data_IF_218518328858
#
_entry.id   IF_218518328858
#
_cell.length_a   1.000
_cell.length_b   1.000
_cell.length_c   1.000
_cell.angle_alpha   90.00
_cell.angle_beta   90.00
_cell.angle_gamma   90.00
#
_symmetry.space_group_name_H-M   'P 1'
#
loop_
_entity.id
_entity.type
_entity.pdbx_description
1 polymer ?
#
# COMPACT_ATOMS: atom_id res chain seq x y z
N UNK A 1 -5.78 32.56 -19.45
CA UNK A 1 -6.79 32.03 -18.26
C UNK A 1 -6.48 31.18 -18.91
N UNK A 2 -5.70 30.00 -18.37
CA UNK A 2 -5.92 28.34 -18.67
C UNK A 2 -6.60 27.54 -18.24
N UNK A 3 -7.40 26.65 -18.98
CA UNK A 3 -8.40 25.67 -18.82
C UNK A 3 -8.38 24.55 -17.55
N UNK A 4 -9.42 24.19 -17.49
CA UNK A 4 -9.46 23.19 -15.96
C UNK A 4 -8.96 21.56 -16.89
N UNK A 5 -7.97 21.07 -17.07
CA UNK A 5 -7.19 19.85 -17.88
C UNK A 5 -5.73 19.64 -17.21
N UNK A 6 -6.19 18.89 -16.49
CA UNK A 6 -4.94 17.70 -15.72
C UNK A 6 -5.32 17.33 -14.16
N UNK A 7 -6.41 17.00 -13.59
CA UNK A 7 -6.28 16.16 -12.64
C UNK A 7 -5.41 15.02 -12.78
N UNK A 8 -4.12 14.88 -12.89
CA UNK A 8 -3.31 13.41 -12.81
C UNK A 8 -2.72 13.36 -11.74
N UNK A 9 -3.60 11.99 -10.70
CA UNK A 9 -3.09 11.56 -9.67
C UNK A 9 -4.03 11.61 -8.93
N UNK A 10 -4.89 10.37 -9.13
CA UNK A 10 -4.99 9.26 -7.67
C UNK A 10 -5.73 8.01 -7.92
N UNK A 11 -4.65 7.07 -8.59
CA UNK A 11 -5.54 5.56 -8.97
C UNK A 11 -4.04 5.00 -7.65
N UNK A 12 -4.24 4.94 -6.82
CA UNK A 12 -3.53 3.91 -5.69
C UNK A 12 -4.34 2.51 -6.69
N UNK A 13 -3.05 1.73 -7.65
CA UNK A 13 -3.58 -0.27 -7.64
C UNK A 13 -4.84 0.45 -8.90
N UNK A 14 -4.79 1.09 -9.48
CA UNK A 14 -6.14 0.63 -10.53
C UNK A 14 -7.60 0.65 -10.46
N UNK A 15 -7.78 1.37 -9.11
CA UNK A 15 -9.48 1.59 -8.55
C UNK A 15 -10.17 2.89 -8.81
N UNK A 16 -11.53 2.79 -9.07
CA UNK A 16 -11.53 3.78 -9.59
C UNK A 16 -12.63 4.49 -8.22
N UNK A 17 -12.26 6.04 -8.27
CA UNK A 17 -13.01 6.37 -6.42
C UNK A 17 -14.41 5.96 -6.64
N UNK A 18 -14.49 5.65 -5.47
CA UNK A 18 -16.29 4.88 -4.71
C UNK A 18 -16.81 6.15 -5.08
N UNK A 19 -18.52 5.59 -5.42
CA UNK A 19 -19.18 7.14 -5.26
C UNK A 19 -20.34 6.79 -4.43
N UNK A 20 -20.46 7.71 -3.08
CA UNK A 20 -21.69 7.37 -2.20
C UNK A 20 -23.19 7.67 -3.22
N UNK A 21 -23.99 6.98 -2.96
CA UNK A 21 -25.51 6.85 -3.20
C UNK A 21 -26.24 8.07 -2.12
N UNK A 22 -27.28 8.44 -2.68
CA UNK A 22 -27.76 9.37 -2.04
C UNK A 22 -28.72 8.82 -0.83
N UNK A 23 -28.13 8.85 0.53
CA UNK A 23 -28.94 8.60 1.42
C UNK A 23 -28.39 7.35 2.34
N UNK A 24 -27.11 6.96 1.18
CA UNK A 24 -26.56 5.35 1.56
C UNK A 24 -24.99 6.31 2.94
N UNK A 25 -25.78 5.16 4.49
CA UNK A 25 -25.29 5.56 5.16
C UNK A 25 -23.19 4.94 5.49
N UNK A 26 -22.94 5.52 5.85
CA UNK A 26 -21.26 5.91 6.29
C UNK A 26 -20.81 4.55 7.03
N UNK A 27 -19.87 3.74 5.69
CA UNK A 27 -19.29 2.69 5.91
C UNK A 27 -20.45 1.55 5.63
N UNK A 28 -21.57 1.43 4.77
CA UNK A 28 -21.89 0.61 4.22
C UNK A 28 -21.18 -0.79 3.40
N UNK A 29 -21.79 -2.14 3.88
CA UNK A 29 -21.39 -3.19 3.28
C UNK A 29 -20.83 -3.26 1.68
N UNK A 30 -21.00 -2.22 0.77
CA UNK A 30 -20.35 -1.91 -0.12
C UNK A 30 -19.59 -1.11 -0.37
N UNK A 31 -19.59 -0.40 0.24
CA UNK A 31 -18.14 1.27 0.95
C UNK A 31 -17.36 -0.01 1.11
N UNK A 32 -17.21 -1.20 2.06
CA UNK A 32 -16.34 -1.80 3.19
C UNK A 32 -15.86 -2.68 2.53
N UNK A 33 -16.46 -2.95 1.36
CA UNK A 33 -16.15 -3.62 0.07
C UNK A 33 -15.34 -3.29 -0.94
N UNK A 34 -15.66 -1.99 -1.21
CA UNK A 34 -14.39 -1.41 -1.96
C UNK A 34 -13.02 -1.38 -1.30
N UNK A 35 -12.94 -0.24 -0.04
CA UNK A 35 -11.70 -0.67 0.91
C UNK A 35 -11.16 -1.64 1.01
N UNK A 36 -11.79 -3.02 1.12
CA UNK A 36 -11.18 -4.10 1.67
C UNK A 36 -10.59 -4.46 -0.15
N UNK A 37 -11.12 -4.22 -1.49
CA UNK A 37 -10.49 -4.78 -2.55
C UNK A 37 -9.21 -4.32 -2.53
N UNK A 38 -9.34 -2.76 -2.22
CA UNK A 38 -8.13 -1.90 -2.41
C UNK A 38 -6.64 -2.51 -1.46
N UNK A 39 -7.22 -2.69 -0.51
CA UNK A 39 -6.14 -3.25 0.21
C UNK A 39 -5.57 -4.31 0.10
N UNK A 40 -6.46 -6.05 -0.15
CA UNK A 40 -5.83 -6.44 -0.61
C UNK A 40 -4.88 -6.59 -1.59
N UNK A 41 -5.50 -6.01 -3.19
CA UNK A 41 -4.44 -5.69 -3.60
C UNK A 41 -3.71 -5.02 -3.50
N UNK A 42 -3.21 -3.75 -3.05
CA UNK A 42 -2.21 -3.43 -2.59
C UNK A 42 -1.38 -4.50 -1.67
N UNK A 43 -1.88 -5.25 -0.59
CA UNK A 43 -1.35 -6.30 -0.58
C UNK A 43 -0.20 -7.11 -0.95
N UNK A 44 -0.96 -7.82 -2.00
CA UNK A 44 -0.98 -8.75 -2.81
C UNK A 44 0.56 -8.35 -3.87
N UNK A 45 0.62 -6.59 -3.95
CA UNK A 45 2.02 -6.08 -4.99
C UNK A 45 2.86 -5.82 -4.05
N UNK A 46 2.55 -5.76 -2.85
CA UNK A 46 3.56 -5.59 -1.83
C UNK A 46 4.32 -6.76 -1.65
N UNK A 47 3.39 -7.96 -1.61
CA UNK A 47 3.98 -9.32 -1.61
C UNK A 47 5.19 -10.13 -2.36
N UNK A 48 4.18 -9.23 -3.64
CA UNK A 48 5.25 -9.90 -5.42
C UNK A 48 6.49 -9.08 -4.90
N UNK A 49 6.30 -7.96 -5.01
CA UNK A 49 7.61 -6.53 -4.58
C UNK A 49 8.67 -7.59 -3.51
N UNK A 50 7.81 -7.63 -2.64
CA UNK A 50 9.00 -8.44 -1.75
C UNK A 50 9.73 -9.98 -2.07
N UNK A 51 8.96 -10.48 -3.18
CA UNK A 51 9.21 -11.56 -2.84
C UNK A 51 10.53 -11.50 -4.78
N UNK A 52 10.29 -10.57 -5.19
CA UNK A 52 10.86 -10.21 -5.79
C UNK A 52 12.42 -9.52 -6.06
N UNK A 53 12.81 -9.05 -4.54
CA UNK A 53 13.71 -8.29 -4.23
C UNK A 53 14.51 -9.62 -3.38
N UNK A 54 13.83 -10.47 -2.76
CA UNK A 54 14.37 -11.53 -2.35
C UNK A 54 15.41 -12.69 -2.74
N UNK A 55 14.42 -13.00 -4.25
CA UNK A 55 15.24 -13.32 -5.40
C UNK A 55 16.29 -12.78 -5.88
N UNK A 56 16.25 -11.63 -6.07
CA UNK A 56 17.40 -10.34 -6.44
C UNK A 56 18.51 -10.77 -6.01
N UNK A 57 18.40 -10.54 -4.39
CA UNK A 57 19.14 -10.39 -3.36
C UNK A 57 20.17 -11.46 -3.13
N UNK A 58 19.58 -13.02 -4.03
CA UNK A 58 19.92 -14.12 -3.86
C UNK A 58 21.11 -14.58 -5.20
N UNK A 59 19.95 -13.99 -6.27
CA UNK A 59 21.40 -14.49 -7.38
C UNK A 59 22.46 -13.35 -7.51
N UNK A 60 22.17 -12.18 -6.82
CA UNK A 60 23.35 -11.20 -6.39
C UNK A 60 24.46 -11.97 -5.23
N UNK A 61 24.43 -12.51 -4.73
CA UNK A 61 24.76 -12.89 -3.35
C UNK A 61 25.66 -14.91 -4.09
N UNK A 62 24.92 -14.78 -4.74
CA UNK A 62 25.40 -16.10 -5.70
C UNK A 62 26.94 -15.79 -6.40
N UNK A 63 26.86 -14.09 -6.67
CA UNK A 63 27.66 -14.31 -7.60
C UNK A 63 28.82 -13.16 -6.65
N UNK A 64 30.23 -13.85 -6.36
CA UNK A 64 31.28 -13.02 -5.54
C UNK A 64 31.88 -11.71 -6.39
N UNK A 65 31.83 -11.03 -5.71
CA UNK A 65 32.31 -9.82 -6.66
C UNK A 65 33.76 -9.40 -6.85
N UNK A 66 34.55 -8.67 -7.42
CA UNK A 66 35.37 -8.50 -7.33
C UNK A 66 36.10 -7.17 -6.05
N UNK A 67 37.38 -7.46 -6.06
CA UNK A 67 36.99 -6.47 -4.65
C UNK A 67 37.27 -5.19 -4.65
N UNK A 68 36.97 -4.87 -5.65
CA UNK A 68 36.68 -3.08 -6.28
C UNK A 68 35.32 -2.67 -5.98
N UNK A 69 34.01 -4.15 -6.87
CA UNK A 69 32.89 -4.23 -7.05
C UNK A 69 31.93 -4.18 -5.14
N UNK A 70 32.69 -5.13 -4.23
CA UNK A 70 32.19 -5.36 -3.29
C UNK A 70 31.78 -4.19 -2.43
N UNK A 71 32.00 -3.19 -2.53
CA UNK A 71 31.48 -2.00 -1.48
C UNK A 71 30.36 -1.73 -2.02
N UNK A 72 30.17 -1.06 -3.46
CA UNK A 72 29.26 -0.97 -3.63
C UNK A 72 27.92 -2.41 -3.74
N UNK A 73 28.18 -2.93 -3.97
CA UNK A 73 27.02 -4.26 -3.88
C UNK A 73 26.77 -4.38 -2.28
N UNK A 74 27.63 -4.37 -1.44
CA UNK A 74 27.20 -3.82 0.21
C UNK A 74 26.34 -2.75 0.72
N UNK A 75 26.42 -1.85 -0.42
CA UNK A 75 25.34 -0.35 -0.26
C UNK A 75 23.96 -0.82 -0.47
N UNK A 76 24.40 -1.73 -1.65
CA UNK A 76 22.88 -1.60 -2.62
C UNK A 76 22.18 -2.60 -1.74
N UNK A 77 22.56 -3.95 -1.39
CA UNK A 77 22.10 -4.79 -0.19
C UNK A 77 21.75 -4.34 0.29
N UNK A 78 21.79 -3.20 1.53
CA UNK A 78 21.50 -2.09 3.00
C UNK A 78 20.77 -1.51 2.22
N UNK A 79 20.76 -0.56 1.18
CA UNK A 79 19.04 -0.28 0.64
C UNK A 79 18.18 -0.67 0.60
N UNK A 80 18.45 -1.83 -0.47
CA UNK A 80 16.88 -3.41 -0.32
C UNK A 80 16.51 -3.49 1.10
N UNK A 81 17.52 -4.20 1.74
CA UNK A 81 16.94 -4.39 3.17
C UNK A 81 16.42 -3.60 3.76
N UNK A 82 16.78 -2.46 3.69
CA UNK A 82 15.75 -1.30 4.68
C UNK A 82 14.26 -0.94 3.46
N UNK A 83 14.08 -1.50 2.13
CA UNK A 83 12.73 -1.07 1.70
C UNK A 83 12.15 -2.31 1.62
N UNK A 84 12.65 -3.51 1.95
CA UNK A 84 11.76 -4.49 2.10
C UNK A 84 10.98 -5.01 3.65
N UNK A 85 12.20 -4.02 4.44
CA UNK A 85 11.87 -4.03 5.66
C UNK A 85 10.73 -2.90 6.24
N UNK A 86 10.42 -2.31 5.26
CA UNK A 86 9.45 -1.31 5.45
C UNK A 86 8.32 -1.64 4.36
N UNK A 87 8.57 -2.31 3.50
CA UNK A 87 7.28 -3.05 2.80
C UNK A 87 6.61 -4.16 3.76
N UNK A 88 7.38 -5.17 4.41
CA UNK A 88 6.89 -5.92 5.29
C UNK A 88 6.50 -5.47 6.76
N UNK A 89 6.75 -4.00 7.16
CA UNK A 89 5.87 -3.35 8.29
C UNK A 89 4.64 -2.93 7.72
N UNK A 90 4.52 -2.47 6.27
CA UNK A 90 3.28 -2.21 6.03
C UNK A 90 1.94 -3.24 5.42
N UNK A 91 2.84 -3.90 5.14
CA UNK A 91 1.95 -4.77 4.97
C UNK A 91 1.05 -5.62 6.26
N UNK A 92 1.80 -5.34 7.13
CA UNK A 92 1.42 -5.80 8.67
C UNK A 92 0.26 -4.72 9.10
N UNK A 93 0.47 -3.24 8.53
CA UNK A 93 -0.49 -2.74 8.38
C UNK A 93 -1.90 -2.84 7.93
N UNK A 94 -1.69 -2.84 7.12
CA UNK A 94 -2.75 -3.60 5.89
C UNK A 94 -3.50 -4.70 6.53
N UNK A 95 -3.22 -5.61 7.15
CA UNK A 95 -3.41 -6.50 7.68
C UNK A 95 -4.66 -6.14 9.24
N UNK A 96 -4.03 -5.44 9.41
CA UNK A 96 -4.50 -4.66 10.63
C UNK A 96 -5.68 -4.03 10.29
N UNK A 97 -5.64 -2.82 8.79
CA UNK A 97 -6.90 -2.37 8.82
C UNK A 97 -7.65 -3.08 7.93
N UNK A 98 -7.34 -4.43 7.83
CA UNK A 98 -7.88 -5.29 6.81
C UNK A 98 -9.29 -5.58 8.34
N UNK A 99 -8.40 -5.98 9.24
CA UNK A 99 -9.36 -6.37 10.20
C UNK A 99 -10.11 -5.39 11.12
N UNK A 100 -9.68 -4.19 11.32
CA UNK A 100 -10.23 -2.78 11.42
C UNK A 100 -11.94 -3.44 10.30
N UNK A 101 -11.81 -3.41 9.24
CA UNK A 101 -13.10 -3.11 8.26
C UNK A 101 -13.69 -4.20 8.88
N UNK A 102 -13.60 -5.62 9.37
CA UNK A 102 -14.37 -7.00 9.48
C UNK A 102 -14.75 -6.87 11.04
N UNK A 103 -13.78 -5.55 12.41
CA UNK A 103 -14.44 -5.46 13.25
C UNK A 103 -15.63 -3.41 13.35
N UNK A 104 -16.12 -3.56 12.18
CA UNK A 104 -16.98 -2.40 12.02
C UNK A 104 -16.51 -1.46 12.30
N UNK A 105 -14.98 -0.94 13.09
CA UNK A 105 -14.44 0.06 13.18
C UNK A 105 -13.50 0.79 12.18
N UNK A 106 -13.40 0.40 10.55
CA UNK A 106 -12.95 1.04 9.81
C UNK A 106 -13.51 2.61 9.59
N UNK A 107 -12.86 3.71 9.46
CA UNK A 107 -13.35 4.75 8.22
C UNK A 107 -13.69 5.89 9.87
N UNK A 108 -13.28 5.31 11.14
CA UNK A 108 -13.26 6.60 12.44
C UNK A 108 -11.92 6.51 12.88
N UNK A 109 -11.69 8.56 12.92
CA UNK A 109 -10.72 9.04 13.61
C UNK A 109 -10.40 8.15 15.47
N UNK A 110 -9.01 7.37 15.58
CA UNK A 110 -9.31 6.91 16.32
C UNK A 110 -9.06 7.78 17.57
N UNK A 111 -8.73 9.22 18.32
CA UNK A 111 -8.80 9.45 19.32
C UNK A 111 -10.09 10.43 19.14
N UNK A 112 -11.06 10.92 18.28
CA UNK A 112 -12.15 11.47 18.10
C UNK A 112 -13.28 10.95 18.08
N UNK A 113 -13.01 9.99 17.22
CA UNK A 113 -14.25 9.41 16.83
C UNK A 113 -15.27 9.89 15.63
N UNK A 114 -14.99 10.83 14.74
CA UNK A 114 -15.10 11.49 13.76
C UNK A 114 -15.06 10.99 12.42
N UNK A 115 -15.94 10.77 11.76
CA UNK A 115 -15.92 10.16 10.42
C UNK A 115 -14.98 10.86 9.28
N UNK A 116 -13.67 9.90 8.58
CA UNK A 116 -13.01 10.13 7.87
C UNK A 116 -13.53 10.55 6.65
N UNK A 117 -13.68 11.36 5.79
CA UNK A 117 -14.27 11.09 4.39
C UNK A 117 -13.38 10.56 3.63
N UNK A 118 -14.50 9.91 2.94
CA UNK A 118 -14.30 9.06 1.55
C UNK A 118 -12.97 8.79 0.99
N UNK A 119 -12.63 10.64 0.47
CA UNK A 119 -11.43 10.64 -0.65
C UNK A 119 -10.21 10.81 0.17
N UNK A 120 -10.14 10.64 1.43
CA UNK A 120 -8.78 10.92 2.41
C UNK A 120 -8.23 8.98 2.69
N UNK A 121 -9.93 8.35 2.52
CA UNK A 121 -9.33 6.56 2.68
C UNK A 121 -9.03 5.46 1.31
N UNK A 122 -9.25 6.45 0.15
CA UNK A 122 -8.87 6.41 -1.12
C UNK A 122 -7.56 6.43 -0.98
#
# INVERSE_FOLDING_TARGET
>A
MPTPEKQQNHLIGGFEPYVATKGEEYMSEPMRAHFTKILNKWKQDLMQEVDRTVDHMKDEAANFPDPADRASQEEEFSLELRARDRERKLIKKIDKTLQLIKDEEYGWCESCGVEIGIRRLE
#
